data_IF_712412381970
#
_entry.id   IF_712412381970
#
_cell.length_a   1.000
_cell.length_b   1.000
_cell.length_c   1.000
_cell.angle_alpha   90.00
_cell.angle_beta   90.00
_cell.angle_gamma   90.00
#
_symmetry.space_group_name_H-M   'P 1'
#
loop_
_entity.id
_entity.type
_entity.pdbx_description
1 polymer ?
#
# COMPACT_ATOMS: atom_id res chain seq x y z
N UNK A 1 -10.59 12.52 6.71
CA UNK A 1 -10.01 11.75 5.59
C UNK A 1 -10.78 11.89 4.25
N UNK A 2 -9.62 12.05 3.46
CA UNK A 2 -10.05 12.27 1.84
C UNK A 2 -10.98 11.22 1.48
N UNK A 3 -12.22 11.29 1.12
CA UNK A 3 -13.00 10.24 0.51
C UNK A 3 -12.71 10.46 -0.91
N UNK A 4 -12.38 12.00 -1.96
CA UNK A 4 -12.78 12.18 -3.04
C UNK A 4 -11.80 10.62 -3.89
N UNK A 5 -11.08 10.56 -3.72
CA UNK A 5 -9.23 9.41 -4.39
C UNK A 5 -10.69 8.27 -4.39
N UNK A 6 -11.16 8.07 -3.40
CA UNK A 6 -11.95 6.21 -3.46
C UNK A 6 -13.08 6.48 -4.14
N UNK A 7 -13.87 7.45 -3.83
CA UNK A 7 -14.94 7.94 -4.90
C UNK A 7 -15.00 7.84 -6.39
N UNK A 8 -13.55 8.76 -7.22
CA UNK A 8 -13.51 8.48 -8.10
C UNK A 8 -12.70 7.38 -8.65
N UNK A 9 -12.89 6.33 -8.41
CA UNK A 9 -11.76 4.92 -8.21
C UNK A 9 -13.00 4.39 -8.16
N UNK A 10 -14.26 4.47 -7.49
CA UNK A 10 -15.21 3.36 -7.71
C UNK A 10 -16.29 3.62 -8.54
N UNK A 11 -16.67 4.90 -8.68
CA UNK A 11 -17.24 5.85 -9.91
C UNK A 11 -16.46 5.42 -10.96
N UNK A 12 -15.39 5.06 -11.76
CA UNK A 12 -14.49 4.92 -12.83
C UNK A 12 -14.39 3.39 -12.95
N UNK A 13 -14.39 2.81 -12.04
CA UNK A 13 -14.55 0.86 -12.16
C UNK A 13 -15.64 0.97 -12.50
N UNK A 14 -17.04 1.26 -11.76
CA UNK A 14 -18.32 1.30 -12.25
C UNK A 14 -18.37 1.25 -13.82
N UNK A 15 -18.16 2.57 -14.46
CA UNK A 15 -18.09 2.95 -15.81
C UNK A 15 -17.34 2.34 -16.84
N UNK A 16 -16.10 1.72 -16.47
CA UNK A 16 -15.03 1.42 -17.88
C UNK A 16 -14.49 -0.10 -16.91
N UNK A 17 -14.85 -0.90 -16.27
CA UNK A 17 -14.40 -1.83 -14.97
C UNK A 17 -12.86 -2.66 -15.84
N UNK A 18 -13.44 -2.98 -17.33
CA UNK A 18 -12.20 -3.78 -17.88
C UNK A 18 -11.15 -2.63 -18.57
N UNK A 19 -10.88 -1.46 -18.12
CA UNK A 19 -10.29 -0.36 -18.80
C UNK A 19 -8.90 -0.74 -18.02
N UNK A 20 -7.27 -0.66 -18.67
CA UNK A 20 -6.41 -0.73 -17.74
C UNK A 20 -6.32 0.46 -17.12
N UNK A 21 -6.20 0.32 -15.62
CA UNK A 21 -5.63 1.62 -14.84
C UNK A 21 -4.56 1.75 -14.69
N UNK A 22 -3.69 0.89 -14.12
CA UNK A 22 -1.85 0.70 -14.21
C UNK A 22 -1.34 -0.48 -14.82
N UNK A 23 -0.25 -0.38 -15.22
CA UNK A 23 0.35 -1.39 -16.11
C UNK A 23 2.54 -0.99 -15.90
N UNK A 24 2.59 -2.42 -15.59
CA UNK A 24 4.20 -2.31 -15.39
C UNK A 24 5.15 -3.05 -16.33
N UNK A 25 6.14 -3.74 -16.26
CA UNK A 25 6.77 -5.07 -17.14
C UNK A 25 6.03 -6.18 -16.67
N UNK A 26 5.65 -6.37 -16.49
CA UNK A 26 5.00 -7.67 -15.48
C UNK A 26 3.11 -7.95 -15.64
N UNK A 27 2.52 -7.11 -15.41
CA UNK A 27 1.60 -6.93 -15.14
C UNK A 27 0.48 -5.91 -15.63
N UNK A 28 -0.85 -6.39 -15.99
CA UNK A 28 -1.93 -5.09 -15.48
C UNK A 28 -2.87 -5.34 -14.33
N UNK A 29 -3.42 -3.79 -14.39
CA UNK A 29 -4.58 -4.10 -13.47
C UNK A 29 -5.48 -2.90 -13.74
N UNK A 30 -6.49 -3.95 -13.58
CA UNK A 30 -7.82 -2.68 -14.27
C UNK A 30 -8.13 -2.45 -13.73
N UNK A 31 -9.36 -1.64 -13.65
CA UNK A 31 -10.19 -1.10 -12.77
C UNK A 31 -11.09 -1.56 -11.64
N UNK A 32 -11.52 -2.39 -12.39
CA UNK A 32 -12.32 -3.56 -11.12
C UNK A 32 -11.13 -4.16 -10.70
N UNK A 33 -10.04 -4.78 -11.06
CA UNK A 33 -9.21 -5.53 -10.19
C UNK A 33 -8.40 -4.71 -9.14
N UNK A 34 -8.35 -3.45 -9.48
CA UNK A 34 -7.48 -2.46 -8.46
C UNK A 34 -8.67 -2.61 -7.35
N UNK A 35 -9.97 -1.84 -7.84
CA UNK A 35 -10.91 -1.44 -7.06
C UNK A 35 -11.38 -3.04 -5.83
N UNK A 36 -11.00 -4.33 -6.28
CA UNK A 36 -11.36 -5.22 -5.84
C UNK A 36 -9.90 -5.52 -4.77
N UNK A 37 -9.35 -5.53 -5.48
CA UNK A 37 -7.67 -5.77 -4.43
C UNK A 37 -7.77 -4.37 -3.68
N UNK A 38 -8.00 -3.30 -3.59
CA UNK A 38 -7.99 -2.58 -2.67
C UNK A 38 -8.87 -2.13 -1.64
N UNK A 39 -10.07 -3.00 -1.65
CA UNK A 39 -11.04 -3.32 -0.52
C UNK A 39 -10.73 -4.38 0.27
N UNK A 40 -10.14 -5.46 -0.63
CA UNK A 40 -9.71 -6.92 0.36
C UNK A 40 -8.41 -6.19 1.03
N UNK A 41 -7.06 -5.22 0.69
CA UNK A 41 -6.26 -4.96 1.65
C UNK A 41 -7.11 -4.33 2.81
N UNK A 42 -8.11 -3.32 2.39
CA UNK A 42 -8.73 -2.18 3.54
C UNK A 42 -9.46 -3.11 4.46
N UNK A 43 -10.12 -4.32 3.98
CA UNK A 43 -10.97 -4.90 5.04
C UNK A 43 -9.62 -5.61 6.27
N UNK A 44 -8.40 -5.96 5.46
CA UNK A 44 -7.76 -6.62 6.04
C UNK A 44 -6.95 -5.66 7.19
N UNK A 45 -6.38 -4.39 6.76
CA UNK A 45 -6.34 -3.15 7.75
C UNK A 45 -7.20 -3.20 8.66
N UNK A 46 -8.00 -2.95 8.23
CA UNK A 46 -9.25 -2.80 9.39
C UNK A 46 -9.76 -3.19 10.49
N UNK A 47 -8.95 -4.70 10.38
CA UNK A 47 -9.16 -5.69 11.34
C UNK A 47 -8.06 -5.37 11.87
N UNK A 48 -6.89 -5.28 11.98
CA UNK A 48 -5.42 -4.94 12.85
C UNK A 48 -5.06 -3.63 12.70
N UNK A 49 -5.24 -2.40 12.35
CA UNK A 49 -5.17 -1.29 12.51
C UNK A 49 -5.94 -0.36 12.64
N UNK A 50 -5.58 0.80 13.69
CA UNK A 50 -6.53 1.75 13.98
C UNK A 50 -6.91 2.85 13.07
N UNK A 51 -7.76 3.44 12.83
CA UNK A 51 -8.00 4.50 11.83
C UNK A 51 -6.74 5.46 12.26
N UNK A 52 -6.79 5.87 10.89
CA UNK A 52 -5.47 6.95 11.39
C UNK A 52 -4.29 6.74 11.71
N UNK A 53 -3.81 6.08 11.64
CA UNK A 53 -2.61 5.30 12.50
C UNK A 53 -1.60 4.89 11.05
N UNK A 54 -0.35 4.90 11.38
CA UNK A 54 0.49 4.99 9.89
C UNK A 54 0.53 3.30 9.66
N UNK A 55 0.49 3.37 8.34
CA UNK A 55 0.72 2.04 7.63
C UNK A 55 1.97 2.26 6.54
N UNK A 56 2.84 1.63 6.79
CA UNK A 56 4.01 2.18 5.50
C UNK A 56 4.29 0.98 4.71
N UNK A 57 4.34 1.38 3.41
CA UNK A 57 4.19 1.04 2.44
C UNK A 57 5.94 0.58 2.06
N UNK A 58 6.19 -0.91 1.53
CA UNK A 58 7.54 -1.21 1.61
C UNK A 58 7.43 -1.74 -0.12
N UNK A 59 7.06 -1.28 -1.00
CA UNK A 59 7.24 -1.94 -2.64
C UNK A 59 8.56 -1.62 -3.47
N UNK A 60 8.57 -2.29 -4.26
CA UNK A 60 9.46 -2.11 -5.62
C UNK A 60 8.57 -0.82 -5.96
N UNK A 61 9.46 0.13 -6.15
CA UNK A 61 8.54 1.72 -6.57
C UNK A 61 8.24 1.27 -8.13
N UNK A 62 8.96 0.58 -9.02
CA UNK A 62 8.51 0.08 -9.94
C UNK A 62 7.59 -1.29 -10.34
N UNK A 63 6.81 -1.73 -9.60
CA UNK A 63 5.60 -2.61 -9.19
C UNK A 63 4.64 -1.95 -9.37
N UNK A 64 3.54 -2.40 -9.73
CA UNK A 64 1.96 -1.56 -9.35
C UNK A 64 1.25 -2.55 -8.19
N UNK A 65 1.66 -2.98 -7.91
CA UNK A 65 1.35 -3.76 -6.48
C UNK A 65 1.61 -2.72 -5.43
N UNK A 66 1.86 -1.82 -5.40
CA UNK A 66 1.27 -0.43 -4.30
C UNK A 66 0.50 0.28 -4.38
N UNK A 67 -0.02 -0.06 -5.98
CA UNK A 67 -1.29 1.33 -6.11
C UNK A 67 -2.59 0.39 -5.38
N UNK A 68 -2.78 -0.76 -5.10
CA UNK A 68 -3.94 -1.60 -4.47
C UNK A 68 -3.70 -1.42 -2.84
N UNK A 69 -2.17 -1.28 -2.55
CA UNK A 69 -2.09 -1.30 -0.87
C UNK A 69 -2.21 0.42 -0.52
N UNK A 70 -1.48 1.11 -1.28
CA UNK A 70 -2.18 2.52 -0.95
C UNK A 70 -3.72 2.89 -1.06
N UNK A 71 -4.49 2.49 -1.95
CA UNK A 71 -5.85 2.73 -2.23
C UNK A 71 -6.80 1.61 -0.80
N UNK A 72 -5.74 0.41 -0.53
CA UNK A 72 -6.44 0.05 0.97
C UNK A 72 -6.07 0.59 2.22
N UNK A 73 -5.39 1.30 1.93
CA UNK A 73 -4.85 2.14 3.74
C UNK A 73 -6.19 3.31 3.97
N UNK A 74 -6.47 3.50 2.65
CA UNK A 74 -7.54 4.57 2.03
C UNK A 74 -8.75 4.45 2.82
N UNK A 75 -9.06 3.07 2.36
CA UNK A 75 -10.45 2.79 2.40
C UNK A 75 -10.20 2.21 4.33
N UNK A 76 -9.35 1.90 4.71
CA UNK A 76 -9.26 1.76 6.53
C UNK A 76 -8.76 2.77 6.90
N UNK A 77 -9.39 3.84 6.21
CA UNK A 77 -9.35 4.99 7.15
C UNK A 77 -7.39 5.40 7.94
N UNK A 78 -6.57 4.88 7.12
CA UNK A 78 -5.15 4.95 7.28
C UNK A 78 -4.59 5.91 7.40
N UNK A 79 -3.84 6.80 7.41
CA UNK A 79 -2.48 7.18 7.11
C UNK A 79 -1.55 6.35 6.59
N UNK A 80 -0.57 6.54 5.20
CA UNK A 80 0.30 5.82 4.63
C UNK A 80 1.69 6.19 4.51
N UNK A 81 2.79 5.65 5.04
CA UNK A 81 3.84 6.31 4.60
C UNK A 81 4.71 5.29 4.06
N UNK A 82 4.84 5.59 1.86
CA UNK A 82 5.66 5.22 1.51
C UNK A 82 7.15 5.33 1.58
N UNK A 83 7.75 3.88 1.52
CA UNK A 83 8.97 3.88 2.02
C UNK A 83 10.27 3.35 0.84
N UNK A 84 11.55 3.93 1.00
CA UNK A 84 12.21 3.65 -0.55
C UNK A 84 12.73 2.11 0.32
N UNK A 85 12.73 1.13 -0.49
CA UNK A 85 13.49 -0.32 -0.36
C UNK A 85 14.78 -0.07 -0.32
N UNK A 86 15.19 0.81 -0.87
CA UNK A 86 16.54 1.14 -1.58
C UNK A 86 17.76 1.69 -0.64
N UNK A 87 16.95 2.24 0.60
CA UNK A 87 17.46 2.81 1.39
C UNK A 87 18.32 1.66 2.61
N UNK A 88 19.87 2.54 2.87
CA UNK A 88 20.38 1.75 3.71
C UNK A 88 19.88 1.19 5.24
N UNK A 89 19.97 0.18 5.30
CA UNK A 89 19.44 -0.56 6.90
C UNK A 89 19.53 -0.29 8.05
N UNK A 90 20.17 0.95 8.23
CA UNK A 90 20.55 1.47 10.04
C UNK A 90 19.08 2.87 9.28
N UNK A 91 19.35 3.47 8.15
CA UNK A 91 17.89 4.42 8.01
C UNK A 91 16.86 3.87 8.24
N UNK A 92 16.68 2.66 7.50
CA UNK A 92 15.31 2.06 7.27
C UNK A 92 14.75 1.72 8.45
N UNK A 93 15.17 0.90 9.20
CA UNK A 93 15.33 0.99 11.17
C UNK A 93 14.61 1.91 11.83
N UNK A 94 15.95 3.48 11.65
CA UNK A 94 15.04 4.34 11.81
C UNK A 94 14.14 4.94 11.82
N UNK A 95 13.81 5.19 10.45
CA UNK A 95 12.42 5.69 9.90
C UNK A 95 11.23 4.88 10.49
N UNK A 96 11.38 3.63 10.77
CA UNK A 96 10.17 2.50 10.80
C UNK A 96 9.96 2.91 12.44
N UNK A 97 10.94 2.87 12.81
CA UNK A 97 11.04 3.08 14.73
C UNK A 97 10.50 4.29 15.13
N UNK A 98 10.61 5.83 14.08
CA UNK A 98 9.82 6.98 14.36
C UNK A 98 9.08 6.62 13.79
N UNK A 99 8.30 6.20 12.80
CA UNK A 99 7.03 6.06 12.25
C UNK A 99 6.16 5.42 13.50
N UNK A 100 6.35 4.29 13.80
CA UNK A 100 5.78 3.53 14.94
C UNK A 100 4.62 2.71 13.86
N UNK A 101 4.74 2.10 12.77
CA UNK A 101 3.41 1.96 11.89
C UNK A 101 2.74 0.75 12.38
N UNK A 102 1.46 0.94 12.53
CA UNK A 102 0.16 -0.02 13.33
C UNK A 102 0.66 -1.68 11.94
N UNK A 103 1.35 -1.63 10.89
CA UNK A 103 1.02 -2.33 9.99
C UNK A 103 2.40 -1.82 8.80
N UNK A 104 3.08 -2.92 7.82
CA UNK A 104 3.72 -2.87 7.51
C UNK A 104 3.18 -3.72 5.81
N UNK A 105 2.65 -3.49 4.59
CA UNK A 105 3.00 -3.61 3.74
C UNK A 105 3.71 -3.76 2.78
N UNK A 106 3.91 -5.22 2.40
CA UNK A 106 5.35 -5.18 1.44
C UNK A 106 5.59 -5.84 0.01
N UNK A 107 6.06 -5.86 -0.61
CA UNK A 107 5.90 -7.40 -1.22
C UNK A 107 7.94 -7.47 -1.32
N UNK A 108 8.19 -8.51 -2.11
CA UNK A 108 9.34 -9.29 -1.73
C UNK A 108 10.74 -8.62 -1.56
N UNK A 109 11.16 -7.56 -2.38
CA UNK A 109 11.66 -6.52 -1.96
C UNK A 109 11.75 -6.10 -0.56
N UNK A 110 10.17 -5.68 -0.02
CA UNK A 110 10.37 -4.62 0.99
C UNK A 110 10.36 -5.61 2.33
N UNK A 111 10.24 -7.11 2.14
CA UNK A 111 10.33 -8.26 3.27
C UNK A 111 12.14 -8.27 3.09
N UNK A 112 12.49 -8.03 2.15
CA UNK A 112 14.15 -8.71 2.26
C UNK A 112 14.93 -7.56 3.05
N UNK A 113 14.23 -6.11 2.41
CA UNK A 113 14.67 -4.62 3.61
C UNK A 113 14.50 -4.84 4.95
N UNK A 114 13.47 -5.60 5.07
CA UNK A 114 12.82 -5.83 6.29
C UNK A 114 14.17 -6.43 7.31
N UNK A 115 14.66 -7.64 6.66
CA UNK A 115 15.14 -8.65 7.01
C UNK A 115 16.59 -7.89 7.86
N UNK A 116 16.74 -7.61 6.27
CA UNK A 116 18.17 -6.58 6.34
C UNK A 116 18.39 -5.14 7.66
N UNK A 117 17.40 -4.80 7.65
CA UNK A 117 17.38 -4.11 8.62
C UNK A 117 17.09 -4.60 10.24
N UNK A 118 16.65 -5.40 10.28
CA UNK A 118 16.41 -6.23 11.70
C UNK A 118 15.23 -5.62 12.38
N UNK A 119 14.25 -5.06 11.63
CA UNK A 119 12.71 -5.03 11.89
C UNK A 119 12.45 -5.88 12.93
N UNK A 120 11.68 -5.65 14.14
CA UNK A 120 11.03 -6.82 15.00
C UNK A 120 9.69 -6.17 15.44
N UNK A 121 9.24 -5.33 14.79
CA UNK A 121 7.89 -4.49 15.55
C UNK A 121 6.60 -5.08 14.84
#
# INVERSE_FOLDING_TARGET
MNTYMLDNLEQTAARVPEKTAFYDDRERLTFAQLCRQAKGVGSRLAEICRPRTPVALLFDPRSIRNIPALYGALYAGCAYAPLDVTMPPERLALLLALLAPSAILADAKGMSALEACGYEG
#
